data_IF_041059322482
#
_entry.id   IF_041059322482
#
_cell.length_a   1.000
_cell.length_b   1.000
_cell.length_c   1.000
_cell.angle_alpha   90.00
_cell.angle_beta   90.00
_cell.angle_gamma   90.00
#
_symmetry.space_group_name_H-M   'P 1'
#
loop_
_entity.id
_entity.type
_entity.pdbx_description
1 polymer ?
#
# COMPACT_ATOMS: atom_id res chain seq x y z
N UNK A 1 -11.13 -3.88 -12.46
CA UNK A 1 -9.70 -4.49 -13.84
C UNK A 1 -9.06 -3.38 -14.27
N UNK A 2 -8.20 -2.83 -13.79
CA UNK A 2 -6.98 -1.83 -14.33
C UNK A 2 -6.09 -2.54 -15.85
N UNK A 3 -6.80 -3.07 -16.46
CA UNK A 3 -5.70 -3.23 -18.06
C UNK A 3 -4.85 -2.35 -18.33
N UNK A 4 -3.89 -2.35 -18.54
CA UNK A 4 -2.50 -1.85 -19.22
C UNK A 4 -2.25 -0.45 -18.71
N UNK A 5 -3.43 0.49 -18.13
CA UNK A 5 -3.71 1.76 -18.09
C UNK A 5 -2.50 2.19 -17.09
N UNK A 6 -1.53 3.06 -17.28
CA UNK A 6 -0.34 3.36 -16.96
C UNK A 6 -0.70 4.46 -16.06
N UNK A 7 -0.38 5.11 -14.83
CA UNK A 7 -0.37 6.04 -13.99
C UNK A 7 1.00 6.35 -13.58
N UNK A 8 1.06 7.73 -13.67
CA UNK A 8 2.06 8.44 -13.45
C UNK A 8 1.92 8.69 -11.68
N UNK A 9 3.76 8.77 -11.40
CA UNK A 9 3.70 8.87 -9.83
C UNK A 9 4.95 10.29 -10.30
N UNK A 10 3.90 11.28 -9.16
CA UNK A 10 4.83 12.56 -8.81
C UNK A 10 5.91 12.13 -8.11
N UNK A 11 5.69 11.68 -7.08
CA UNK A 11 7.04 11.11 -6.03
C UNK A 11 6.53 9.64 -5.60
N UNK A 12 7.58 8.69 -4.83
CA UNK A 12 8.04 7.49 -4.92
C UNK A 12 8.52 7.52 -3.28
N UNK A 13 8.43 7.20 -2.26
CA UNK A 13 8.50 7.24 -1.30
C UNK A 13 8.26 5.65 -0.54
N UNK A 14 10.06 5.05 -0.63
CA UNK A 14 10.06 3.55 0.21
C UNK A 14 10.40 3.78 1.96
N UNK A 15 8.66 2.98 2.19
CA UNK A 15 7.84 3.13 3.66
C UNK A 15 9.27 1.74 4.33
N UNK A 16 10.00 1.25 3.97
CA UNK A 16 10.54 0.39 4.68
C UNK A 16 12.06 -0.11 3.98
N UNK A 17 12.92 0.48 4.79
CA UNK A 17 14.19 0.45 4.27
C UNK A 17 14.63 -1.14 4.66
N UNK A 18 14.68 -1.75 5.49
CA UNK A 18 14.74 -3.50 5.32
C UNK A 18 13.63 -4.51 4.75
N UNK A 19 12.71 -4.11 3.70
CA UNK A 19 11.92 -4.36 3.31
C UNK A 19 11.53 -3.68 2.29
N UNK A 20 11.94 -3.63 1.13
CA UNK A 20 12.07 -2.38 -0.23
C UNK A 20 10.78 -3.21 -0.90
N UNK A 21 9.66 -3.56 -0.12
CA UNK A 21 8.69 -3.96 -1.07
C UNK A 21 7.12 -3.35 -0.93
N UNK A 22 7.06 -2.06 0.29
CA UNK A 22 6.40 -1.60 0.61
C UNK A 22 6.53 0.47 0.08
N UNK A 23 5.72 1.24 -0.90
CA UNK A 23 6.14 2.09 -1.42
C UNK A 23 4.91 3.18 -0.70
N UNK A 24 5.05 4.33 -0.79
CA UNK A 24 3.95 5.32 -0.21
C UNK A 24 4.42 6.20 -2.27
N UNK A 25 3.06 6.48 -2.82
CA UNK A 25 3.06 7.17 -3.95
C UNK A 25 2.21 8.17 -3.76
N UNK A 26 2.67 9.47 -4.59
CA UNK A 26 1.71 10.67 -4.88
C UNK A 26 1.24 10.77 -6.41
N UNK A 27 0.06 10.61 -6.76
CA UNK A 27 -0.12 10.30 -7.89
C UNK A 27 0.13 11.68 -8.88
N UNK A 28 0.33 12.03 -9.68
CA UNK A 28 0.49 12.76 -10.43
C UNK A 28 -1.04 13.44 -10.74
N UNK A 29 -1.60 12.62 -11.62
CA UNK A 29 -3.41 12.52 -11.46
C UNK A 29 -4.55 11.69 -11.24
N UNK A 30 -5.12 11.95 -9.95
CA UNK A 30 -5.85 11.20 -9.42
C UNK A 30 -6.96 10.75 -10.26
N UNK A 31 -6.90 9.74 -11.25
CA UNK A 31 -7.75 8.77 -11.99
C UNK A 31 -8.35 7.85 -11.57
N UNK A 32 -9.53 7.17 -12.34
CA UNK A 32 -9.64 6.21 -12.29
C UNK A 32 -10.42 5.59 -10.23
N UNK A 33 -10.84 6.54 -9.91
CA UNK A 33 -11.31 6.55 -8.32
C UNK A 33 -9.82 6.51 -7.46
N UNK A 34 -8.68 6.24 -7.82
CA UNK A 34 -8.04 6.34 -6.54
C UNK A 34 -7.43 7.59 -6.19
N UNK A 35 -7.24 7.96 -4.84
CA UNK A 35 -6.74 9.34 -4.24
C UNK A 35 -5.64 9.10 -4.64
N UNK A 36 -5.14 11.08 -4.66
CA UNK A 36 -3.94 11.39 -4.51
C UNK A 36 -2.84 10.55 -3.80
N UNK A 37 -3.01 10.00 -3.19
CA UNK A 37 -1.71 9.29 -2.22
C UNK A 37 -2.39 7.99 -2.36
N UNK A 38 -1.11 6.75 -2.68
CA UNK A 38 -1.58 5.50 -2.32
C UNK A 38 -0.74 4.65 -1.80
N UNK A 39 -0.69 3.46 -0.87
CA UNK A 39 0.33 2.78 -0.75
C UNK A 39 0.25 1.48 -1.79
N UNK A 40 1.77 1.07 -2.12
CA UNK A 40 1.59 -0.17 -3.23
C UNK A 40 2.68 -0.92 -2.26
N UNK A 41 1.56 -1.79 -2.34
CA UNK A 41 2.35 -3.43 -1.49
C UNK A 41 2.95 -4.32 -2.51
N UNK A 42 4.35 -4.46 -3.26
CA UNK A 42 4.57 -5.56 -3.99
C UNK A 42 4.97 -6.78 -3.38
N UNK A 43 4.60 -7.72 -4.13
CA UNK A 43 5.13 -9.15 -4.43
C UNK A 43 6.18 -9.72 -4.31
N UNK A 44 6.22 -9.89 -2.63
CA UNK A 44 8.05 -10.37 -2.28
C UNK A 44 8.15 -11.42 -3.29
N UNK A 45 9.78 -11.53 -3.25
CA UNK A 45 10.55 -12.97 -4.07
C UNK A 45 10.39 -13.93 -3.40
N UNK A 46 9.65 -15.43 -4.32
CA UNK A 46 9.07 -16.73 -3.78
C UNK A 46 7.88 -16.52 -2.84
N UNK A 47 7.15 -15.39 -2.92
CA UNK A 47 6.48 -15.36 -1.58
C UNK A 47 5.15 -15.35 -2.19
N UNK A 48 4.44 -16.14 -3.47
CA UNK A 48 3.44 -16.25 -4.44
C UNK A 48 2.04 -16.08 -3.54
N UNK A 49 2.40 -17.66 -2.88
CA UNK A 49 1.10 -18.19 -2.21
C UNK A 49 0.84 -16.69 -1.29
N UNK A 50 1.75 -16.04 -0.09
CA UNK A 50 1.12 -15.27 0.61
C UNK A 50 0.65 -13.61 -0.28
N UNK A 51 0.94 -13.53 -1.07
CA UNK A 51 0.62 -12.75 -2.16
C UNK A 51 -0.69 -12.86 -2.30
N UNK A 52 -1.47 -14.17 -3.07
CA UNK A 52 -2.58 -14.49 -3.32
C UNK A 52 -3.61 -14.89 -1.88
N UNK A 53 -2.97 -15.46 -0.86
CA UNK A 53 -3.68 -15.12 0.65
C UNK A 53 -4.06 -14.03 0.82
N UNK A 54 -2.94 -12.47 0.62
CA UNK A 54 -3.42 -11.32 1.26
C UNK A 54 -4.55 -11.03 0.33
N UNK A 55 -4.72 -11.19 -1.10
CA UNK A 55 -5.56 -10.57 -1.97
C UNK A 55 -7.35 -11.54 -1.32
N UNK A 56 -6.75 -13.01 -1.03
CA UNK A 56 -8.11 -13.46 -0.45
C UNK A 56 -8.61 -12.41 0.66
N UNK A 57 -7.40 -12.25 1.66
CA UNK A 57 -7.85 -11.92 3.03
C UNK A 57 -8.54 -10.60 2.90
N UNK A 58 -8.50 -9.16 2.16
CA UNK A 58 -8.86 -8.23 1.52
C UNK A 58 -10.64 -8.89 1.14
N UNK A 59 -10.65 -9.37 0.19
CA UNK A 59 -11.75 -9.61 -0.02
C UNK A 59 -12.82 -10.15 0.98
N UNK A 60 -12.28 -11.30 1.94
CA UNK A 60 -12.94 -11.81 3.01
C UNK A 60 -13.44 -11.06 4.19
N UNK A 61 -12.63 -9.96 3.79
CA UNK A 61 -12.62 -8.50 5.22
C UNK A 61 -13.16 -7.61 4.48
N UNK A 62 -13.80 -7.61 3.35
CA UNK A 62 -14.69 -6.41 2.74
C UNK A 62 -14.87 -5.14 3.36
N UNK A 63 -15.73 -5.34 4.42
CA UNK A 63 -16.69 -4.92 5.65
C UNK A 63 -15.67 -3.88 6.25
N UNK A 64 -14.54 -4.07 6.58
CA UNK A 64 -13.76 -3.72 7.69
C UNK A 64 -12.36 -2.62 6.77
N UNK A 65 -12.52 -2.62 5.28
CA UNK A 65 -11.58 -2.03 5.00
C UNK A 65 -12.41 -0.18 4.89
N UNK A 66 -11.47 0.31 4.43
CA UNK A 66 -11.38 1.99 4.30
C UNK A 66 -11.88 2.47 6.17
N UNK A 67 -12.05 1.17 7.32
CA UNK A 67 -12.37 2.06 8.44
C UNK A 67 -11.12 1.29 9.47
N UNK A 68 -11.17 0.08 9.55
CA UNK A 68 -9.97 -0.79 10.49
C UNK A 68 -8.46 -1.08 9.43
N UNK A 69 -9.02 -1.41 8.07
CA UNK A 69 -7.47 -2.05 7.40
C UNK A 69 -8.05 -1.09 6.20
N UNK A 70 -6.78 -1.10 5.39
CA UNK A 70 -6.80 -0.62 4.21
C UNK A 70 -7.89 -0.80 2.92
N UNK A 71 -8.39 0.12 2.16
CA UNK A 71 -8.91 -0.19 1.21
C UNK A 71 -8.13 -1.05 -0.01
N UNK A 72 -8.11 -1.95 -0.55
CA UNK A 72 -7.88 -2.36 -1.86
C UNK A 72 -8.47 -2.15 -3.22
N UNK A 73 -7.96 -0.94 -3.41
CA UNK A 73 -8.24 -0.70 -4.99
C UNK A 73 -8.04 -1.60 -6.05
N UNK A 74 -7.15 -2.21 -5.96
CA UNK A 74 -6.55 -3.60 -6.64
C UNK A 74 -5.38 -4.26 -6.61
N UNK A 75 -5.61 -4.66 -7.89
CA UNK A 75 -4.17 -5.23 -8.43
C UNK A 75 -3.37 -4.44 -9.67
N UNK A 76 -1.99 -4.05 -9.93
CA UNK A 76 -0.65 -3.85 -10.98
C UNK A 76 0.19 -4.53 -10.66
N UNK A 77 0.78 -3.44 -11.30
CA UNK A 77 2.53 -3.86 -11.13
C UNK A 77 3.32 -2.10 -10.78
N UNK A 78 4.25 -2.05 -10.54
CA UNK A 78 5.02 -1.27 -9.96
C UNK A 78 6.74 -1.51 -10.10
N UNK A 79 7.61 -0.67 -10.60
CA UNK A 79 9.11 -1.54 -11.02
C UNK A 79 9.15 -2.74 -11.32
N UNK A 80 8.08 -3.03 -12.24
CA UNK A 80 8.14 -4.38 -13.05
C UNK A 80 7.33 -5.73 -11.83
N UNK A 81 7.22 -5.49 -10.87
CA UNK A 81 6.50 -6.46 -10.08
C UNK A 81 5.00 -6.28 -9.63
N UNK A 82 4.25 -7.85 -9.11
CA UNK A 82 3.00 -7.26 -9.05
C UNK A 82 2.73 -6.66 -7.61
N UNK A 83 1.81 -6.37 -7.88
CA UNK A 83 1.56 -5.39 -6.36
C UNK A 83 -0.14 -5.50 -6.37
N UNK A 84 -0.42 -4.90 -4.59
CA UNK A 84 -1.34 -4.33 -4.79
C UNK A 84 -1.58 -2.89 -4.40
N UNK A 85 -2.66 -2.35 -4.70
CA UNK A 85 -2.71 -0.59 -4.48
C UNK A 85 -4.31 -0.70 -3.53
N UNK A 86 -3.16 0.10 -2.67
CA UNK A 86 -4.40 -0.23 -1.01
C UNK A 86 -4.44 1.37 -0.93
N UNK A 87 -5.78 1.94 -0.10
CA UNK A 87 -5.71 3.48 0.54
C UNK A 87 -4.44 3.65 1.98
N UNK A 88 -4.04 4.94 1.87
CA UNK A 88 -2.86 5.40 2.95
C UNK A 88 -4.07 4.97 4.34
N UNK A 89 -3.57 4.62 5.35
CA UNK A 89 -4.40 5.07 6.58
C UNK A 89 -3.61 6.02 7.89
N UNK A 90 -4.22 7.02 7.80
CA UNK A 90 -3.90 7.94 8.60
C UNK A 90 -3.20 7.40 10.22
N UNK A 91 -2.58 8.03 10.80
CA UNK A 91 -2.05 7.58 12.20
C UNK A 91 -0.46 7.33 12.33
N UNK A 92 -0.41 7.35 13.48
CA UNK A 92 1.04 6.71 14.05
C UNK A 92 1.41 5.40 14.27
N UNK A 93 2.21 4.93 14.02
CA UNK A 93 2.55 3.31 14.22
C UNK A 93 3.05 3.31 15.60
N UNK A 94 2.19 2.50 16.42
CA UNK A 94 2.83 1.92 17.72
C UNK A 94 4.52 1.94 17.80
N UNK A 95 5.12 1.64 17.28
CA UNK A 95 6.66 1.92 17.53
C UNK A 95 6.94 3.10 17.32
N UNK A 96 6.86 4.30 16.31
CA UNK A 96 6.45 6.01 16.19
C UNK A 96 6.32 6.20 17.89
N UNK A 97 4.92 5.94 17.66
CA UNK A 97 4.61 6.65 19.21
C UNK A 97 5.27 6.20 20.28
N UNK A 98 5.82 4.84 20.22
CA UNK A 98 6.87 4.60 21.45
C UNK A 98 8.13 5.41 21.47
N UNK A 99 8.68 5.70 20.50
CA UNK A 99 9.73 6.88 20.52
C UNK A 99 9.42 7.98 20.61
N UNK A 100 8.46 8.71 20.31
CA UNK A 100 7.69 10.09 20.90
C UNK A 100 7.78 10.62 22.55
N UNK A 101 7.49 8.82 23.14
CA UNK A 101 7.43 8.93 24.46
C UNK A 101 8.80 8.90 24.87
N UNK A 102 9.89 7.98 24.63
CA UNK A 102 11.18 8.30 24.72
C UNK A 102 11.92 8.99 24.89
N UNK A 103 11.37 10.13 23.93
CA UNK A 103 12.02 11.75 24.15
C UNK A 103 11.71 12.77 24.46
N UNK A 104 10.31 12.61 25.22
CA UNK A 104 9.83 13.38 26.33
C UNK A 104 10.37 13.58 27.29
N UNK A 105 11.37 12.55 27.71
CA UNK A 105 11.75 12.14 29.10
C UNK A 105 13.38 12.38 29.28
#
# INVERSE_FOLDING_TARGET
MFGDKRINVKKDELLNQLRPTVYRLELEEPRLGLPATVIVKQEKPKREAEFRDEIFAYKRLRELQGTVIPTLFGQGSFNGRPALILSEIGGITLRDLAKLDESSV
#
